data_IF_680164594370
#
_entry.id   IF_680164594370
#
_cell.length_a   1.000
_cell.length_b   1.000
_cell.length_c   1.000
_cell.angle_alpha   90.00
_cell.angle_beta   90.00
_cell.angle_gamma   90.00
#
_symmetry.space_group_name_H-M   'P 1'
#
loop_
_entity.id
_entity.type
_entity.pdbx_description
1 polymer ?
#
# COMPACT_ATOMS: atom_id res chain seq x y z
N UNK A 1 4.27 -10.58 -8.72
CA UNK A 1 3.70 -9.91 -7.91
C UNK A 1 3.66 -9.09 -8.39
N UNK A 2 3.93 -8.03 -8.11
CA UNK A 2 3.36 -6.92 -8.49
C UNK A 2 3.02 -6.38 -10.16
N UNK A 3 3.48 -7.37 -11.20
CA UNK A 3 3.41 -6.81 -12.60
C UNK A 3 1.80 -6.12 -13.24
N UNK A 4 2.43 -5.15 -14.03
CA UNK A 4 1.26 -4.35 -14.07
C UNK A 4 0.94 -3.53 -13.50
N UNK A 5 1.70 -3.25 -12.18
CA UNK A 5 1.40 -2.32 -11.48
C UNK A 5 1.85 -1.13 -11.88
N UNK A 6 1.38 0.38 -11.99
CA UNK A 6 2.22 1.85 -12.06
C UNK A 6 3.05 2.21 -10.91
N UNK A 7 3.99 3.13 -10.90
CA UNK A 7 4.61 3.79 -9.98
C UNK A 7 3.53 3.97 -9.27
N UNK A 8 2.38 4.71 -9.30
CA UNK A 8 1.47 5.45 -8.30
C UNK A 8 0.68 4.47 -7.60
N UNK A 9 0.27 2.73 -8.11
CA UNK A 9 0.00 1.76 -7.74
C UNK A 9 1.20 1.33 -6.47
N UNK A 10 1.89 1.14 -7.11
CA UNK A 10 3.00 0.94 -5.66
C UNK A 10 3.24 1.65 -4.29
N UNK A 11 3.43 3.44 -4.76
CA UNK A 11 2.81 4.13 -3.68
C UNK A 11 2.17 3.95 -3.00
N UNK A 12 0.38 3.56 -3.87
CA UNK A 12 -0.60 3.02 -3.24
C UNK A 12 -0.58 1.62 -1.56
N UNK A 13 0.26 1.15 -2.22
CA UNK A 13 0.66 -0.24 -1.45
C UNK A 13 1.48 0.26 -0.30
N UNK A 14 2.55 0.56 -0.34
CA UNK A 14 3.07 1.36 0.34
C UNK A 14 2.49 2.31 1.49
N UNK A 15 1.74 2.66 1.28
CA UNK A 15 0.71 3.48 1.83
C UNK A 15 -0.12 2.73 2.64
N UNK A 16 -0.81 1.76 2.44
CA UNK A 16 -1.47 0.78 2.70
C UNK A 16 -1.14 -0.45 4.01
N UNK A 17 -0.01 -0.65 3.27
CA UNK A 17 1.22 -1.48 4.55
C UNK A 17 1.51 -0.70 5.79
N UNK A 18 1.97 0.59 5.32
CA UNK A 18 2.04 1.38 6.32
C UNK A 18 0.37 1.81 7.55
N UNK A 19 -0.56 2.10 6.81
CA UNK A 19 -1.85 2.17 7.49
C UNK A 19 -1.79 0.67 8.27
N UNK A 20 -1.85 -0.18 7.68
CA UNK A 20 -1.81 -1.54 8.77
C UNK A 20 -1.39 -1.81 9.84
N UNK A 21 -0.13 -0.74 10.69
CA UNK A 21 0.13 -0.75 12.08
C UNK A 21 -0.54 0.29 12.39
N UNK A 22 -0.58 1.01 11.45
CA UNK A 22 -1.45 3.06 12.39
C UNK A 22 -2.94 2.30 12.79
N UNK A 23 -3.91 1.13 11.57
CA UNK A 23 -5.07 0.79 12.44
C UNK A 23 -4.80 0.34 14.15
N UNK A 24 -3.94 -0.57 14.11
CA UNK A 24 -3.86 -1.54 15.61
C UNK A 24 -4.00 -0.21 16.50
N UNK A 25 -3.11 0.50 16.12
CA UNK A 25 -2.75 2.02 17.78
C UNK A 25 -4.17 2.19 17.45
N UNK A 26 -5.58 3.32 16.34
CA UNK A 26 -6.23 3.58 16.62
C UNK A 26 -7.41 2.22 16.96
N UNK A 27 -7.09 0.84 16.74
CA UNK A 27 -7.99 0.23 17.82
C UNK A 27 -8.19 -0.04 19.51
N UNK A 28 -6.69 0.39 19.62
CA UNK A 28 -6.27 0.35 20.83
C UNK A 28 -6.83 2.41 21.69
N UNK A 29 -6.79 3.00 20.65
CA UNK A 29 -7.32 4.67 21.00
C UNK A 29 -8.81 4.42 21.59
N UNK A 30 -9.26 3.42 20.89
CA UNK A 30 -11.02 3.59 20.38
C UNK A 30 -11.58 2.77 21.50
N UNK A 31 -11.27 1.85 22.17
CA UNK A 31 -11.20 1.03 23.20
C UNK A 31 -11.90 1.70 24.42
N UNK A 32 -13.32 1.92 24.32
CA UNK A 32 -13.82 2.47 25.34
C UNK A 32 -13.86 2.16 26.91
N UNK A 33 -12.93 1.03 27.01
CA UNK A 33 -13.42 -0.21 28.21
C UNK A 33 -12.65 0.71 29.66
N UNK A 34 -12.12 2.06 29.48
CA UNK A 34 -11.72 3.05 30.12
C UNK A 34 -10.49 2.68 30.71
N UNK A 35 -9.48 1.75 30.24
CA UNK A 35 -8.29 1.81 31.02
C UNK A 35 -7.36 1.96 29.62
N UNK A 36 -7.90 2.91 28.44
CA UNK A 36 -6.77 2.86 27.26
C UNK A 36 -5.98 3.84 27.33
N UNK A 37 -5.78 5.27 28.25
CA UNK A 37 -5.67 6.26 27.88
C UNK A 37 -4.27 6.58 28.89
N UNK A 38 -4.45 6.24 30.53
CA UNK A 38 -3.69 6.64 31.59
C UNK A 38 -1.88 6.11 31.51
N UNK A 39 -1.97 5.91 31.09
CA UNK A 39 -0.33 4.77 30.58
C UNK A 39 0.33 3.88 29.16
N UNK A 40 -1.06 4.55 28.72
CA UNK A 40 -0.52 3.27 26.85
C UNK A 40 0.61 4.34 26.27
N UNK A 41 1.78 3.73 26.59
CA UNK A 41 3.31 4.24 25.52
C UNK A 41 2.85 3.59 24.47
N UNK A 42 1.96 4.24 23.44
CA UNK A 42 2.10 4.06 21.97
C UNK A 42 3.01 3.58 21.17
N UNK A 43 3.42 2.22 20.49
CA UNK A 43 4.83 2.15 20.14
C UNK A 43 3.69 1.85 18.62
N UNK A 44 4.67 2.16 17.55
CA UNK A 44 4.43 1.51 16.32
C UNK A 44 5.49 0.61 16.23
N UNK A 45 4.60 -0.68 15.87
CA UNK A 45 5.52 -1.98 15.28
C UNK A 45 5.88 -1.94 13.87
N UNK A 46 6.71 -2.79 13.59
CA UNK A 46 7.69 -2.64 12.49
C UNK A 46 6.60 -3.58 11.17
N UNK A 47 6.42 -3.08 9.97
CA UNK A 47 5.70 -3.88 9.00
C UNK A 47 6.32 -5.05 9.18
N UNK A 48 5.88 -6.02 8.96
CA UNK A 48 5.99 -7.19 8.34
C UNK A 48 5.92 -7.22 6.66
N UNK A 49 6.23 -8.59 6.19
CA UNK A 49 6.23 -8.98 4.84
C UNK A 49 4.66 -8.91 4.48
N UNK A 50 3.81 -9.69 5.44
CA UNK A 50 2.38 -9.75 5.53
C UNK A 50 1.84 -8.87 5.22
N UNK A 51 1.94 -7.70 6.24
CA UNK A 51 1.14 -6.30 5.59
C UNK A 51 1.29 -6.08 4.24
N UNK A 52 2.43 -6.25 3.49
CA UNK A 52 3.16 -5.76 2.11
C UNK A 52 1.82 -6.56 1.15
N UNK A 53 1.67 -7.92 1.88
CA UNK A 53 1.28 -9.09 0.97
C UNK A 53 -0.42 -8.72 1.27
N UNK A 54 -0.71 -8.15 2.47
CA UNK A 54 -2.26 -7.80 1.92
C UNK A 54 -2.59 -6.98 1.54
N UNK A 55 -1.22 -6.04 1.34
CA UNK A 55 -1.53 -4.22 0.75
C UNK A 55 -1.89 -4.78 -0.72
N UNK A 56 -0.99 -5.74 -1.25
CA UNK A 56 -0.73 -6.17 -2.95
C UNK A 56 -2.27 -6.79 -3.11
N UNK A 57 -2.29 -7.70 -2.47
CA UNK A 57 -4.15 -8.10 -2.52
C UNK A 57 -5.32 -7.19 -2.65
N UNK A 58 -4.97 -6.36 -2.00
CA UNK A 58 -6.33 -5.36 -2.04
C UNK A 58 -6.11 -4.47 -3.11
N UNK A 59 -5.12 -4.33 -3.76
CA UNK A 59 -4.99 -3.04 -4.70
C UNK A 59 -4.68 -3.80 -6.06
N UNK A 60 -5.91 -3.41 -6.78
CA UNK A 60 -5.79 -3.30 -8.16
C UNK A 60 -4.36 -2.40 -8.98
N UNK A 61 -3.68 -3.13 -10.04
CA UNK A 61 -3.58 -2.60 -11.28
C UNK A 61 -3.75 -1.74 -11.90
N UNK A 62 -3.85 -0.62 -11.91
CA UNK A 62 -4.08 0.29 -13.14
C UNK A 62 -3.13 0.37 -14.14
N UNK A 63 -2.26 -0.05 -14.61
CA UNK A 63 -1.32 0.13 -15.78
C UNK A 63 -1.59 -1.42 -16.36
N UNK A 64 -2.44 -2.40 -16.25
CA UNK A 64 -2.39 -3.48 -16.50
C UNK A 64 -3.11 -3.03 -17.86
N UNK A 65 -1.86 -3.58 -19.20
CA UNK A 65 -2.99 -3.47 -20.52
C UNK A 65 -2.50 -2.30 -21.47
N UNK A 66 -1.17 -1.44 -20.70
CA UNK A 66 -0.96 -0.15 -21.07
C UNK A 66 0.70 -0.19 -21.73
N UNK A 67 1.04 -1.21 -21.23
CA UNK A 67 2.47 -1.73 -21.88
C UNK A 67 2.62 -1.86 -23.18
N UNK A 68 1.64 -2.81 -23.57
CA UNK A 68 1.74 -3.35 -25.35
C UNK A 68 2.02 -1.54 -25.99
N UNK A 69 0.54 -1.04 -25.53
CA UNK A 69 0.04 0.52 -26.44
C UNK A 69 1.63 1.17 -26.57
N UNK A 70 2.05 1.72 -25.37
CA UNK A 70 3.23 2.78 -25.34
C UNK A 70 3.99 2.06 -26.01
N UNK A 71 4.47 0.93 -25.86
CA UNK A 71 5.73 0.23 -26.57
C UNK A 71 5.44 0.43 -28.42
N UNK A 72 4.14 0.18 -28.67
CA UNK A 72 3.90 0.46 -30.18
C UNK A 72 3.77 1.68 -30.72
N UNK A 73 3.44 2.82 -29.67
CA UNK A 73 3.57 3.85 -30.37
C UNK A 73 4.72 4.70 -29.94
N UNK A 74 5.66 3.88 -28.97
CA UNK A 74 7.51 4.60 -29.17
C UNK A 74 7.98 3.67 -30.30
N UNK A 75 7.87 2.46 -31.00
CA UNK A 75 8.64 2.18 -32.33
C UNK A 75 8.13 2.73 -33.38
N UNK A 76 6.80 3.33 -33.22
CA UNK A 76 6.36 4.17 -34.54
C UNK A 76 6.38 5.72 -34.52
N UNK A 77 6.37 6.56 -33.69
CA UNK A 77 6.93 8.01 -33.39
C UNK A 77 8.02 8.65 -32.12
N UNK A 78 8.41 7.58 -31.64
CA UNK A 78 9.12 7.88 -30.69
C UNK A 78 10.66 8.35 -31.56
N UNK A 79 11.42 9.48 -31.32
CA UNK A 79 12.64 10.11 -31.38
C UNK A 79 13.59 9.10 -30.66
N UNK A 80 14.46 8.87 -31.32
CA UNK A 80 15.67 8.64 -30.26
C UNK A 80 16.62 9.71 -29.88
#
# INVERSE_FOLDING_TARGET
MTEGYSGSDIRLVCKEAAMSVVRKIFEILEDNSGKGLKDTKIRLETITTAEVERAIASTMPSARGFAAKYKDWQEKYGSV
#
